data_IF_232299326828
#
_entry.id   IF_232299326828
#
_cell.length_a   1.000
_cell.length_b   1.000
_cell.length_c   1.000
_cell.angle_alpha   90.00
_cell.angle_beta   90.00
_cell.angle_gamma   90.00
#
_symmetry.space_group_name_H-M   'P 1'
#
loop_
_entity.id
_entity.type
_entity.pdbx_description
1 polymer ?
#
# COMPACT_ATOMS: atom_id res chain seq x y z
N UNK A 1 -12.78 2.94 3.65
CA UNK A 1 -11.81 3.30 3.44
C UNK A 1 -11.76 4.23 4.65
N UNK A 2 -10.41 4.53 5.57
CA UNK A 2 -10.23 5.73 6.58
C UNK A 2 -8.52 6.11 6.37
N UNK A 3 -8.07 7.29 6.58
CA UNK A 3 -7.04 7.87 6.96
C UNK A 3 -6.89 8.49 7.84
N UNK A 4 -5.77 8.34 8.74
CA UNK A 4 -5.23 9.58 9.64
C UNK A 4 -4.08 9.99 9.48
N UNK A 5 -3.92 11.30 9.83
CA UNK A 5 -2.79 12.09 9.76
C UNK A 5 -2.35 12.77 11.27
N UNK A 6 -1.04 11.94 11.98
CA UNK A 6 -0.97 12.52 13.34
C UNK A 6 -2.02 12.36 14.20
N UNK A 7 -2.74 10.70 13.98
CA UNK A 7 -3.60 10.68 14.47
C UNK A 7 -5.55 11.37 14.31
N UNK A 8 -5.32 12.37 13.59
CA UNK A 8 -6.44 13.31 12.89
C UNK A 8 -6.89 12.79 11.59
N UNK A 9 -8.46 12.40 12.04
CA UNK A 9 -9.07 11.61 10.90
C UNK A 9 -9.13 12.91 9.34
N UNK A 10 -8.59 12.37 8.60
CA UNK A 10 -7.96 13.20 7.56
C UNK A 10 -9.06 12.93 5.97
N UNK A 11 -9.88 13.98 5.42
CA UNK A 11 -10.73 13.60 4.14
C UNK A 11 -9.48 12.85 3.18
N UNK A 12 -10.13 11.81 2.53
CA UNK A 12 -9.06 11.30 1.55
C UNK A 12 -9.25 12.58 0.32
N UNK A 13 -9.94 13.63 0.00
CA UNK A 13 -9.57 14.70 -1.01
C UNK A 13 -9.13 15.69 -0.27
N UNK A 14 -8.05 15.93 1.02
CA UNK A 14 -7.15 16.48 0.90
C UNK A 14 -5.78 15.57 0.91
N UNK A 15 -6.18 14.34 0.33
CA UNK A 15 -4.38 13.18 0.20
C UNK A 15 -4.34 12.88 -1.05
N UNK A 16 -3.46 12.84 -1.54
CA UNK A 16 -2.77 12.70 -2.68
C UNK A 16 -1.82 11.70 -2.41
N UNK A 17 -1.05 11.27 -3.26
CA UNK A 17 0.08 10.10 -2.90
C UNK A 17 1.12 10.71 -4.29
N UNK A 18 2.87 10.28 -3.64
CA UNK A 18 4.03 10.57 -4.63
C UNK A 18 4.19 9.42 -5.30
N UNK A 19 3.69 9.40 -6.85
CA UNK A 19 4.43 8.38 -7.61
C UNK A 19 5.57 8.39 -8.69
N UNK A 20 6.60 9.58 -8.02
CA UNK A 20 7.31 9.61 -8.72
C UNK A 20 8.67 8.51 -8.27
N UNK A 21 9.95 8.97 -8.59
CA UNK A 21 11.43 8.10 -8.13
C UNK A 21 11.87 8.49 -6.91
N UNK A 22 11.40 9.69 -6.16
CA UNK A 22 11.51 10.06 -4.96
C UNK A 22 10.60 9.40 -3.86
N UNK A 23 10.12 8.63 -4.26
CA UNK A 23 9.05 8.11 -3.01
C UNK A 23 9.69 6.91 -2.14
N UNK A 24 9.68 6.97 -0.95
CA UNK A 24 10.69 6.88 0.30
C UNK A 24 11.77 7.85 0.50
N UNK A 25 11.87 8.71 -0.27
CA UNK A 25 13.11 10.17 0.21
C UNK A 25 12.40 11.20 0.66
N UNK A 26 12.91 11.93 1.90
CA UNK A 26 12.63 12.64 2.48
C UNK A 26 13.76 14.05 2.38
N UNK A 27 13.57 14.64 2.03
CA UNK A 27 14.42 16.16 1.80
C UNK A 27 14.01 17.25 3.03
N UNK A 28 14.37 16.85 4.21
CA UNK A 28 13.71 17.44 5.46
C UNK A 28 14.01 18.79 5.79
N UNK A 29 14.91 19.66 4.73
CA UNK A 29 15.33 20.82 4.87
C UNK A 29 14.17 21.93 4.10
N UNK A 30 13.16 21.16 3.59
CA UNK A 30 11.95 21.93 2.70
C UNK A 30 10.49 21.56 3.09
N UNK A 31 10.33 20.74 4.00
CA UNK A 31 8.93 19.96 3.59
C UNK A 31 8.69 19.10 5.74
N UNK A 32 7.90 19.86 6.22
CA UNK A 32 6.96 19.21 6.98
C UNK A 32 6.60 17.85 7.21
N UNK A 33 6.98 16.99 8.23
CA UNK A 33 6.85 15.27 7.84
C UNK A 33 5.67 15.06 8.84
N UNK A 34 4.66 13.83 8.54
CA UNK A 34 3.68 13.64 9.42
C UNK A 34 3.35 12.29 9.17
N UNK A 35 3.23 11.60 10.13
CA UNK A 35 2.79 10.27 10.04
C UNK A 35 1.86 9.86 9.91
N UNK A 36 1.62 8.81 8.90
CA UNK A 36 -0.06 8.31 7.91
C UNK A 36 -0.64 7.05 9.00
N UNK A 37 -1.80 6.89 8.78
CA UNK A 37 -2.33 5.83 8.92
C UNK A 37 -3.27 5.46 7.53
N UNK A 38 -3.48 4.54 6.48
CA UNK A 38 -4.58 4.32 5.71
C UNK A 38 -4.77 2.96 6.16
N UNK A 39 -6.40 2.66 6.39
CA UNK A 39 -6.81 1.72 6.43
C UNK A 39 -8.10 1.13 5.76
N UNK A 40 -7.97 0.11 4.87
CA UNK A 40 -8.96 -0.63 4.28
C UNK A 40 -9.74 -1.68 4.63
N UNK A 41 -11.24 -1.48 4.55
CA UNK A 41 -11.55 -2.89 4.65
C UNK A 41 -11.33 -4.09 3.91
N UNK A 42 -11.39 -5.75 4.65
CA UNK A 42 -10.88 -7.03 3.29
C UNK A 42 -11.83 -6.75 1.93
N UNK A 43 -12.73 -6.92 2.08
CA UNK A 43 -14.24 -6.89 1.17
C UNK A 43 -13.68 -5.45 0.37
N UNK A 44 -13.34 -4.45 0.63
CA UNK A 44 -13.22 -3.01 -0.20
C UNK A 44 -11.98 -3.30 -1.03
N UNK A 45 -10.86 -4.05 0.10
CA UNK A 45 -9.70 -3.94 -0.98
C UNK A 45 -9.39 -5.38 -1.99
N UNK A 46 -10.56 -6.32 -1.54
CA UNK A 46 -10.37 -7.32 -2.73
C UNK A 46 -11.42 -7.12 -3.62
N UNK A 47 -11.97 -6.27 -3.65
CA UNK A 47 -12.99 -5.70 -4.87
C UNK A 47 -12.30 -4.63 -5.58
N UNK A 48 -10.62 -4.10 -4.94
CA UNK A 48 -10.10 -2.78 -6.33
C UNK A 48 -8.99 -3.98 -6.40
N UNK A 49 -8.59 -4.74 -5.74
CA UNK A 49 -7.12 -4.77 -6.24
C UNK A 49 -7.31 -6.53 -7.41
N UNK A 50 -8.48 -7.07 -6.76
CA UNK A 50 -8.46 -8.44 -7.25
C UNK A 50 -7.84 -9.02 -8.43
N UNK A 51 -8.20 -8.07 -9.39
CA UNK A 51 -7.65 -8.21 -10.83
C UNK A 51 -6.07 -8.19 -11.11
N UNK A 52 -5.81 -6.85 -10.60
CA UNK A 52 -4.12 -6.87 -10.30
C UNK A 52 -3.27 -7.99 -9.45
N UNK A 53 -3.91 -8.15 -7.85
CA UNK A 53 -2.98 -9.04 -7.51
C UNK A 53 -3.03 -10.64 -8.39
N UNK A 54 -4.13 -11.24 -8.75
CA UNK A 54 -4.27 -12.34 -9.78
C UNK A 54 -3.27 -12.67 -10.68
N UNK A 55 -3.19 -11.11 -11.09
CA UNK A 55 -2.14 -11.24 -12.82
C UNK A 55 -0.54 -11.31 -11.69
N UNK A 56 -0.12 -10.33 -11.09
CA UNK A 56 1.19 -10.50 -9.97
C UNK A 56 1.68 -11.36 -9.81
N UNK A 57 0.19 -12.55 -8.71
CA UNK A 57 0.27 -13.69 -8.65
C UNK A 57 0.93 -14.47 -9.67
N UNK A 58 0.25 -14.76 -10.71
CA UNK A 58 0.80 -15.47 -12.28
C UNK A 58 2.06 -15.13 -12.61
N UNK A 59 2.69 -13.73 -12.34
CA UNK A 59 3.81 -13.62 -12.79
C UNK A 59 4.91 -14.11 -12.01
N UNK A 60 4.64 -13.81 -10.79
CA UNK A 60 5.63 -13.87 -9.71
C UNK A 60 5.97 -15.49 -9.36
N UNK A 61 4.86 -16.13 -9.55
CA UNK A 61 5.41 -17.98 -9.50
C UNK A 61 6.04 -18.04 -11.04
N UNK A 62 5.94 -17.55 -12.36
CA UNK A 62 6.53 -18.20 -12.83
C UNK A 62 8.26 -17.58 -13.06
N UNK A 63 8.47 -16.83 -12.28
CA UNK A 63 9.89 -15.63 -12.16
C UNK A 63 10.60 -16.66 -10.92
N UNK A 64 9.51 -16.85 -9.72
CA UNK A 64 9.83 -17.93 -8.68
C UNK A 64 10.58 -19.21 -8.91
N UNK A 65 9.81 -19.92 -10.04
CA UNK A 65 10.31 -21.20 -10.69
C UNK A 65 11.08 -21.23 -11.77
N UNK A 66 11.39 -19.74 -12.75
CA UNK A 66 12.74 -20.12 -13.32
C UNK A 66 13.59 -19.20 -12.85
N UNK A 67 13.36 -18.96 -11.43
CA UNK A 67 14.96 -17.99 -10.97
C UNK A 67 15.30 -18.61 -9.43
N UNK A 68 14.45 -19.84 -9.42
CA UNK A 68 14.30 -20.43 -7.96
C UNK A 68 14.78 -19.41 -7.04
N UNK A 69 13.45 -18.55 -6.62
CA UNK A 69 13.56 -17.71 -5.87
C UNK A 69 12.53 -17.91 -4.76
N UNK A 70 12.33 -17.54 -3.92
CA UNK A 70 11.71 -17.34 -2.38
C UNK A 70 10.66 -16.12 -2.33
N UNK A 71 9.92 -15.82 -2.97
CA UNK A 71 9.26 -14.65 -2.84
C UNK A 71 7.66 -14.88 -1.33
N UNK A 72 7.41 -13.42 -1.48
CA UNK A 72 6.52 -13.59 -0.04
C UNK A 72 5.29 -14.63 -0.85
N UNK A 73 4.48 -14.42 -2.04
CA UNK A 73 4.05 -15.41 -3.08
C UNK A 73 4.31 -17.04 -2.52
N UNK A 74 5.54 -17.19 -2.86
CA UNK A 74 5.43 -18.67 -2.45
C UNK A 74 5.39 -18.87 -0.70
N UNK A 75 5.10 -17.98 0.19
CA UNK A 75 5.56 -17.99 1.18
C UNK A 75 4.27 -18.58 1.96
N UNK A 76 3.44 -17.79 0.95
CA UNK A 76 1.60 -18.16 0.91
C UNK A 76 1.31 -19.16 -0.33
N UNK A 77 2.26 -19.97 -0.30
CA UNK A 77 1.80 -21.19 -1.19
C UNK A 77 1.12 -20.95 -2.80
N UNK A 78 1.32 -19.46 -3.19
CA UNK A 78 0.37 -18.57 -4.02
C UNK A 78 -1.14 -18.48 -3.87
N UNK A 79 -1.34 -18.31 -2.75
CA UNK A 79 -3.14 -18.04 -2.42
C UNK A 79 -3.80 -17.32 -3.38
N UNK A 80 -4.92 -17.31 -3.59
CA UNK A 80 -5.51 -15.80 -4.22
C UNK A 80 -5.48 -14.95 -2.89
N UNK A 81 -6.41 -13.84 -3.37
CA UNK A 81 -6.38 -12.82 -2.65
C UNK A 81 -7.47 -12.53 -1.02
N UNK A 82 -8.00 -13.67 -1.37
CA UNK A 82 -8.93 -13.71 -0.47
C UNK A 82 -8.26 -15.03 0.78
N UNK A 83 -7.86 -16.12 0.25
CA UNK A 83 -6.75 -16.94 1.41
C UNK A 83 -5.51 -16.19 2.15
N UNK A 84 -5.02 -15.19 1.00
CA UNK A 84 -3.84 -14.28 1.24
C UNK A 84 -3.99 -13.83 2.59
N UNK A 85 -5.24 -13.68 3.45
CA UNK A 85 -5.75 -12.96 4.57
C UNK A 85 -5.45 -13.86 5.59
N UNK A 86 -4.91 -15.59 5.27
CA UNK A 86 -4.24 -16.18 5.91
C UNK A 86 -2.86 -16.42 6.73
N UNK A 87 -2.41 -15.59 5.82
CA UNK A 87 -0.67 -15.36 5.54
C UNK A 87 -0.42 -13.94 5.81
N UNK A 88 -1.15 -13.08 7.42
CA UNK A 88 -1.29 -11.72 6.97
C UNK A 88 0.60 -11.21 7.12
N UNK A 89 1.56 -12.08 7.32
CA UNK A 89 2.98 -11.61 7.33
C UNK A 89 3.38 -11.21 6.09
N UNK A 90 3.51 -12.69 5.73
CA UNK A 90 3.81 -12.72 3.80
C UNK A 90 2.99 -11.84 2.71
N UNK A 91 1.81 -11.91 3.21
CA UNK A 91 0.61 -10.67 2.82
C UNK A 91 1.00 -9.55 2.64
N UNK A 92 0.98 -8.92 4.15
CA UNK A 92 1.95 -7.38 4.15
C UNK A 92 3.06 -7.28 3.21
N UNK A 93 3.94 -8.05 3.33
CA UNK A 93 5.04 -7.46 2.73
C UNK A 93 5.08 -7.70 0.76
N UNK A 94 4.32 -8.70 0.78
CA UNK A 94 3.76 -8.55 -1.05
C UNK A 94 2.92 -7.16 -0.77
N UNK A 95 1.86 -6.36 -0.16
CA UNK A 95 1.28 -5.15 -0.17
C UNK A 95 2.40 -4.35 -0.31
N UNK A 96 3.60 -4.21 0.47
CA UNK A 96 4.20 -3.54 0.72
C UNK A 96 4.85 -2.99 -0.75
N UNK A 97 5.95 -4.42 -1.10
CA UNK A 97 6.14 -4.68 -2.32
C UNK A 97 5.99 -4.54 -3.85
N UNK A 98 4.43 -4.74 -3.91
CA UNK A 98 3.74 -4.66 -5.15
C UNK A 98 2.53 -3.83 -5.20
N UNK A 99 1.65 -3.58 -4.21
CA UNK A 99 0.47 -3.01 -4.13
C UNK A 99 0.05 -1.71 -3.60
N UNK A 100 1.21 -0.99 -2.61
CA UNK A 100 0.86 0.12 -1.94
C UNK A 100 0.93 0.91 -2.53
N UNK A 101 1.20 1.29 -3.94
CA UNK A 101 1.07 2.49 -4.75
C UNK A 101 0.04 2.25 -5.37
N UNK A 102 0.08 1.30 -5.93
CA UNK A 102 -0.93 0.88 -7.19
C UNK A 102 -2.93 1.32 -5.95
N UNK A 103 -2.94 0.41 -4.77
CA UNK A 103 -3.97 0.98 -3.86
C UNK A 103 -3.87 2.15 -3.67
N UNK A 104 -3.12 3.17 -3.50
CA UNK A 104 -3.20 4.96 -3.43
C UNK A 104 -3.75 4.98 -4.72
N UNK A 105 -3.08 4.44 -5.93
CA UNK A 105 -3.96 5.27 -7.04
C UNK A 105 -5.39 4.63 -7.37
N UNK A 106 -5.74 3.79 -7.15
CA UNK A 106 -7.09 3.51 -6.84
C UNK A 106 -7.88 4.03 -6.02
N UNK A 107 -7.33 4.74 -4.76
CA UNK A 107 -8.34 5.37 -4.05
C UNK A 107 -8.14 6.58 -3.39
N UNK A 108 -6.97 7.16 -4.13
CA UNK A 108 -6.76 8.10 -3.49
C UNK A 108 -6.47 9.56 -5.27
N UNK A 109 -7.07 9.85 -5.23
CA UNK A 109 -6.85 10.80 -6.72
C UNK A 109 -5.66 11.97 -6.61
N UNK A 110 -4.88 11.47 -8.29
CA UNK A 110 -4.37 12.66 -8.30
C UNK A 110 -3.86 13.81 -8.13
N UNK A 111 -3.49 14.96 -7.77
CA UNK A 111 -3.80 16.22 -7.65
C UNK A 111 -2.93 17.40 -6.84
N UNK A 112 -2.38 17.74 -7.86
CA UNK A 112 -1.71 19.32 -7.18
C UNK A 112 -2.04 20.24 -5.97
N UNK A 113 -3.90 20.06 -6.03
CA UNK A 113 -4.38 20.48 -5.04
C UNK A 113 -3.95 20.48 -3.81
N UNK A 114 -3.67 18.70 -3.55
CA UNK A 114 -3.59 18.24 -1.99
C UNK A 114 -2.96 18.63 -1.24
N UNK A 115 -3.45 18.72 0.19
CA UNK A 115 -2.70 19.62 1.55
C UNK A 115 -1.40 18.29 1.89
N UNK A 116 -1.97 16.89 1.57
CA UNK A 116 -1.14 16.09 1.92
C UNK A 116 -0.65 14.94 0.77
N UNK A 117 0.96 14.72 0.91
CA UNK A 117 1.29 13.74 -0.23
C UNK A 117 1.99 12.59 0.50
N UNK A 118 1.13 11.28 0.35
CA UNK A 118 2.07 10.15 0.99
C UNK A 118 3.09 10.02 0.05
N UNK A 119 4.18 9.34 1.15
CA UNK A 119 5.39 9.72 -0.18
C UNK A 119 6.34 8.09 0.90
N UNK A 120 5.95 7.42 1.70
CA UNK A 120 6.71 6.52 2.13
C UNK A 120 5.40 5.25 2.38
N UNK A 121 5.83 4.01 2.26
CA UNK A 121 5.03 3.05 3.04
C UNK A 121 6.76 2.79 4.05
N UNK A 122 6.14 2.31 5.16
CA UNK A 122 6.88 1.98 6.11
C UNK A 122 6.60 0.51 7.39
N UNK A 123 5.57 0.68 7.00
CA UNK A 123 4.87 -0.72 7.62
C UNK A 123 3.54 -0.97 6.54
N UNK A 124 3.19 -2.63 6.42
CA UNK A 124 1.89 -3.13 5.79
C UNK A 124 1.46 -3.64 7.64
N UNK A 125 0.13 -3.94 8.09
CA UNK A 125 -0.15 -4.38 8.49
C UNK A 125 -1.44 -5.59 8.13
N UNK A 126 -1.70 -6.53 8.18
CA UNK A 126 -2.80 -7.27 7.68
C UNK A 126 -3.78 -7.62 8.67
N UNK A 127 -4.71 -7.88 8.95
CA UNK A 127 -6.04 -8.76 10.03
C UNK A 127 -6.66 -8.96 8.78
N UNK A 128 -7.80 -10.30 9.59
CA UNK A 128 -8.50 -10.75 9.13
C UNK A 128 -9.67 -10.41 8.45
N UNK A 129 -9.92 -8.93 8.76
CA UNK A 129 -10.80 -8.01 8.22
C UNK A 129 -10.24 -6.39 7.21
N UNK A 130 -9.28 -6.28 7.73
CA UNK A 130 -8.57 -5.19 7.12
C UNK A 130 -7.21 -5.37 6.85
N UNK A 131 -6.86 -4.13 5.95
CA UNK A 131 -5.13 -3.70 6.16
C UNK A 131 -5.19 -2.66 6.00
N UNK A 132 -4.11 -2.45 7.04
CA UNK A 132 -3.65 -0.64 7.41
C UNK A 132 -2.17 -0.88 6.88
N UNK A 133 -2.26 0.38 6.25
CA UNK A 133 -0.53 0.72 5.84
C UNK A 133 0.10 1.82 6.79
N UNK A 134 1.26 2.39 6.73
CA UNK A 134 1.62 2.95 8.04
C UNK A 134 2.84 3.33 7.32
N UNK A 135 3.01 5.01 7.45
CA UNK A 135 4.32 5.75 6.66
C UNK A 135 4.58 6.80 6.83
N UNK A 136 4.56 7.84 6.09
CA UNK A 136 5.05 9.40 6.31
C UNK A 136 4.53 9.66 4.99
N UNK A 137 4.02 11.23 5.38
CA UNK A 137 3.66 11.88 4.01
C UNK A 137 3.85 13.71 4.37
N UNK A 138 4.24 14.12 3.13
CA UNK A 138 4.16 15.73 3.38
C UNK A 138 3.16 16.56 3.59
N UNK A 139 3.46 17.89 4.17
CA UNK A 139 2.10 19.03 4.31
C UNK A 139 2.53 19.67 2.80
N UNK A 140 2.21 20.15 2.01
CA UNK A 140 2.27 21.08 0.63
C UNK A 140 1.85 22.55 1.73
N UNK A 141 2.87 23.42 1.47
CA UNK A 141 3.00 24.75 2.17
C UNK A 141 1.29 25.65 1.19
#
# INVERSE_FOLDING_TARGET
MRVSISSEETSCEDITYNDGLNYGRFDLCEFEVFPYKYSIGKDEFVSLMYRTYEDCRKEIRRDDISCNEISSFSQMNYADIISAFDHPEAFAEAIENFFDRELFEKTLGYSENKKFIINSTEKVEVSNDKITIIGRCFRRQ
#
